data_IF_999161942360
#
_entry.id   IF_999161942360
#
_cell.length_a   1.000
_cell.length_b   1.000
_cell.length_c   1.000
_cell.angle_alpha   90.00
_cell.angle_beta   90.00
_cell.angle_gamma   90.00
#
_symmetry.space_group_name_H-M   'P 1'
#
loop_
_entity.id
_entity.type
_entity.pdbx_description
1 polymer ?
#
# COMPACT_ATOMS: atom_id res chain seq x y z
N UNK A 1 -26.61 -8.21 -4.44
CA UNK A 1 -25.52 -8.27 -5.12
C UNK A 1 -24.57 -7.32 -5.03
N UNK A 2 -23.77 -7.93 -4.38
CA UNK A 2 -22.21 -6.49 -4.99
C UNK A 2 -21.63 -6.53 -5.69
N UNK A 3 -21.61 -5.41 -6.45
CA UNK A 3 -21.09 -5.00 -7.41
C UNK A 3 -19.48 -5.40 -7.19
N UNK A 4 -19.01 -6.13 -8.02
CA UNK A 4 -17.07 -6.56 -8.18
C UNK A 4 -16.90 -5.04 -8.17
N UNK A 5 -15.78 -3.99 -7.23
CA UNK A 5 -14.97 -3.01 -7.75
C UNK A 5 -14.59 -3.45 -8.28
N UNK A 6 -14.28 -3.44 -10.08
CA UNK A 6 -12.90 -3.31 -11.13
C UNK A 6 -12.34 -2.64 -10.46
N UNK A 7 -10.80 -2.53 -10.28
CA UNK A 7 -10.27 -1.96 -9.69
C UNK A 7 -9.34 -1.32 -11.33
N UNK A 8 -9.99 -0.46 -11.86
CA UNK A 8 -9.15 0.16 -12.68
C UNK A 8 -7.59 0.44 -12.40
N UNK A 9 -7.09 -0.13 -12.41
CA UNK A 9 -5.28 0.33 -12.56
C UNK A 9 -4.88 0.55 -14.12
N UNK A 10 -3.83 1.27 -14.84
CA UNK A 10 -3.40 1.30 -15.83
C UNK A 10 -3.80 0.31 -16.85
N UNK A 11 -4.13 -0.80 -16.93
CA UNK A 11 -4.42 -2.03 -17.73
C UNK A 11 -6.02 -2.19 -18.06
N UNK A 12 -6.38 -2.38 -18.98
CA UNK A 12 -7.53 -3.13 -19.37
C UNK A 12 -7.98 -4.13 -18.67
N UNK A 13 -9.13 -4.09 -17.82
CA UNK A 13 -9.98 -4.59 -17.33
C UNK A 13 -10.20 -5.93 -18.48
N UNK A 14 -9.94 -7.51 -18.06
CA UNK A 14 -10.24 -8.86 -18.48
C UNK A 14 -11.34 -9.27 -17.78
N UNK A 15 -12.35 -9.13 -18.59
CA UNK A 15 -13.64 -10.00 -18.37
C UNK A 15 -13.18 -11.31 -17.47
N UNK A 16 -13.54 -11.70 -16.22
CA UNK A 16 -13.31 -13.39 -15.94
C UNK A 16 -13.66 -14.10 -16.52
N UNK A 17 -14.75 -14.13 -17.40
CA UNK A 17 -15.11 -15.31 -18.28
C UNK A 17 -14.20 -15.83 -19.13
N UNK A 18 -13.05 -15.46 -19.44
CA UNK A 18 -12.48 -15.77 -20.43
C UNK A 18 -11.45 -17.56 -19.54
N UNK A 19 -12.01 -17.09 -18.24
CA UNK A 19 -11.13 -18.13 -17.80
C UNK A 19 -12.14 -19.01 -17.19
N UNK A 20 -13.50 -19.17 -17.84
CA UNK A 20 -14.01 -19.97 -17.60
C UNK A 20 -13.94 -21.61 -18.00
N UNK A 21 -13.98 -22.46 -17.86
CA UNK A 21 -13.14 -23.73 -17.72
C UNK A 21 -12.21 -24.16 -17.07
N UNK A 22 -11.56 -23.42 -16.63
CA UNK A 22 -10.51 -23.64 -15.67
C UNK A 22 -11.22 -23.91 -13.83
N UNK A 23 -10.66 -24.68 -13.03
CA UNK A 23 -10.97 -25.09 -12.07
C UNK A 23 -10.36 -23.78 -11.02
N UNK A 24 -8.93 -23.29 -11.55
CA UNK A 24 -8.66 -22.26 -10.75
C UNK A 24 -7.65 -21.84 -11.38
N UNK A 25 -7.74 -20.40 -11.34
CA UNK A 25 -6.52 -19.33 -11.79
C UNK A 25 -5.62 -18.60 -10.38
N UNK A 26 -4.14 -18.93 -10.66
CA UNK A 26 -3.62 -18.26 -9.61
C UNK A 26 -2.70 -16.65 -10.51
N UNK A 27 -3.34 -15.51 -10.05
CA UNK A 27 -3.03 -14.57 -10.30
C UNK A 27 -2.05 -13.76 -9.94
N UNK A 28 -1.13 -13.51 -10.64
CA UNK A 28 0.49 -12.47 -9.61
C UNK A 28 0.10 -11.05 -9.91
N UNK A 29 1.11 -10.21 -9.84
CA UNK A 29 1.34 -8.70 -9.97
C UNK A 29 0.62 -8.12 -9.35
N UNK A 30 -0.70 -8.45 -8.19
CA UNK A 30 -1.36 -7.34 -7.19
C UNK A 30 -0.29 -7.96 -5.89
N UNK A 31 0.22 -6.70 -5.08
CA UNK A 31 0.85 -6.82 -3.88
C UNK A 31 0.20 -7.71 -2.68
N UNK A 32 -1.36 -7.56 -2.92
CA UNK A 32 -2.53 -8.06 -1.61
C UNK A 32 -3.31 -9.07 -2.31
N UNK A 33 -3.51 -9.74 -1.18
CA UNK A 33 -4.70 -11.06 -1.58
C UNK A 33 -5.41 -10.38 -1.52
N UNK A 34 -6.28 -11.18 -2.77
CA UNK A 34 -7.73 -10.72 -3.69
C UNK A 34 -8.55 -12.10 -4.46
N UNK A 35 -9.28 -12.26 -3.68
CA UNK A 35 -10.42 -12.80 -4.48
C UNK A 35 -11.38 -12.74 -5.37
N UNK A 36 -11.55 -12.95 -6.96
CA UNK A 36 -12.12 -12.68 -8.14
C UNK A 36 -13.32 -13.73 -7.78
N UNK A 37 -14.74 -13.30 -7.91
CA UNK A 37 -15.93 -14.22 -8.02
C UNK A 37 -15.74 -15.09 -6.97
N UNK A 38 -16.23 -16.16 -7.28
CA UNK A 38 -16.41 -17.56 -5.77
C UNK A 38 -15.01 -17.99 -5.67
N UNK A 39 -14.11 -17.20 -5.69
CA UNK A 39 -12.03 -17.40 -5.02
C UNK A 39 -11.85 -18.52 -6.45
N UNK A 40 -12.38 -18.74 -7.13
CA UNK A 40 -11.69 -19.55 -8.31
C UNK A 40 -10.54 -19.05 -9.03
N UNK A 41 -10.81 -17.41 -8.92
CA UNK A 41 -9.99 -16.82 -9.74
C UNK A 41 -8.99 -15.98 -8.25
N UNK A 42 -7.78 -16.36 -8.05
CA UNK A 42 -6.88 -15.62 -7.12
C UNK A 42 -5.76 -14.74 -6.99
N UNK A 43 -5.71 -13.54 -6.67
CA UNK A 43 -4.38 -13.13 -6.42
C UNK A 43 -3.73 -13.38 -5.18
N UNK A 44 -2.84 -14.28 -5.09
CA UNK A 44 -1.97 -14.72 -3.86
C UNK A 44 -1.36 -13.62 -3.18
N UNK A 45 -0.67 -12.84 -3.92
CA UNK A 45 -0.01 -10.84 -3.32
C UNK A 45 1.37 -11.52 -3.34
N UNK A 46 2.20 -11.04 -2.26
CA UNK A 46 3.49 -11.15 -2.49
C UNK A 46 4.01 -11.84 -1.20
N UNK A 47 4.92 -12.33 -1.24
CA UNK A 47 5.37 -13.65 0.36
C UNK A 47 5.79 -12.57 1.17
N UNK A 48 6.81 -11.33 0.74
CA UNK A 48 6.88 -9.81 1.59
C UNK A 48 6.29 -8.87 1.06
N UNK A 49 6.32 -7.94 2.28
CA UNK A 49 5.63 -6.20 1.82
C UNK A 49 6.74 -5.53 1.54
N UNK A 50 6.25 -5.09 0.31
CA UNK A 50 7.22 -4.04 -0.29
C UNK A 50 7.08 -3.19 -0.18
N UNK A 51 5.88 -2.84 0.41
CA UNK A 51 5.51 -0.81 0.95
C UNK A 51 5.07 -0.83 2.00
N UNK A 52 5.06 0.19 2.62
CA UNK A 52 4.92 0.80 3.86
C UNK A 52 3.23 0.89 3.73
N UNK A 53 2.67 1.03 2.80
CA UNK A 53 0.89 0.42 2.60
C UNK A 53 0.62 -0.75 2.65
N UNK A 54 1.04 -1.78 2.87
CA UNK A 54 1.27 -3.19 3.21
C UNK A 54 1.34 -3.56 4.52
N UNK A 55 2.09 -2.70 5.40
CA UNK A 55 2.49 -2.87 6.57
C UNK A 55 1.17 -3.69 7.62
N UNK A 56 0.36 -3.16 7.47
CA UNK A 56 -0.98 -4.31 8.05
C UNK A 56 -1.46 -5.21 7.42
N UNK A 57 -0.29 -5.27 6.08
CA UNK A 57 -1.39 -6.65 5.48
C UNK A 57 -0.52 -8.04 5.74
N UNK A 58 -1.53 -9.02 5.97
CA UNK A 58 -1.15 -10.48 5.99
C UNK A 58 -0.72 -10.53 4.97
N UNK A 59 0.17 -11.81 5.15
CA UNK A 59 1.47 -12.16 3.42
C UNK A 59 1.12 -13.92 4.29
N UNK A 60 0.67 -14.77 3.38
CA UNK A 60 0.69 -15.79 2.81
C UNK A 60 1.10 -16.77 1.74
N UNK A 61 0.96 -18.16 1.83
CA UNK A 61 0.99 -18.68 0.89
C UNK A 61 -0.13 -19.78 0.06
N UNK A 62 -1.02 -19.80 -0.88
CA UNK A 62 -2.05 -20.79 -1.29
C UNK A 62 -1.53 -22.23 -1.37
N UNK A 63 -1.84 -22.76 -0.92
CA UNK A 63 -1.94 -24.11 -1.10
C UNK A 63 -3.35 -24.45 -1.87
N UNK A 64 -3.57 -25.59 -2.75
CA UNK A 64 -4.78 -25.93 -3.69
C UNK A 64 -4.43 -27.88 -4.00
N UNK A 65 -5.42 -28.81 -3.65
CA UNK A 65 -5.48 -30.06 -3.76
C UNK A 65 -6.21 -29.67 -5.11
N UNK A 66 -6.53 -30.21 -6.32
CA UNK A 66 -7.22 -30.32 -7.04
C UNK A 66 -7.48 -32.21 -7.91
N UNK A 67 -8.89 -33.12 -7.22
CA UNK A 67 -8.57 -34.64 -7.20
C UNK A 67 -9.39 -34.76 -8.29
N UNK A 68 -10.57 -34.08 -9.09
CA UNK A 68 -10.99 -34.24 -10.03
C UNK A 68 -12.25 -32.93 -10.68
N UNK A 69 -12.07 -32.67 -11.71
CA UNK A 69 -12.70 -31.25 -12.45
C UNK A 69 -13.73 -31.16 -11.41
N UNK A 70 -13.37 -29.63 -11.38
CA UNK A 70 -14.89 -28.91 -10.36
C UNK A 70 -14.60 -29.35 -8.29
N UNK A 71 -13.61 -30.51 -8.06
CA UNK A 71 -13.00 -31.01 -6.72
C UNK A 71 -11.76 -29.63 -6.30
N UNK A 72 -11.99 -28.98 -6.03
CA UNK A 72 -11.09 -28.01 -5.76
C UNK A 72 -11.00 -27.57 -3.78
N UNK A 73 -10.03 -27.77 -3.52
CA UNK A 73 -9.68 -27.41 -2.07
C UNK A 73 -8.52 -26.41 -1.98
N UNK A 74 -9.08 -25.34 -1.42
CA UNK A 74 -7.67 -24.05 -1.11
C UNK A 74 -7.75 -23.99 0.23
N UNK A 75 -6.23 -23.67 0.44
CA UNK A 75 -6.32 -23.13 1.99
C UNK A 75 -5.10 -22.45 1.59
N UNK A 76 -4.63 -21.23 2.94
CA UNK A 76 -3.34 -20.65 3.20
C UNK A 76 -2.67 -20.87 4.16
N UNK A 77 -1.55 -20.52 4.21
CA UNK A 77 -0.58 -20.24 5.26
C UNK A 77 0.28 -19.40 5.39
N UNK A 78 -0.11 -18.75 6.79
CA UNK A 78 0.63 -17.41 6.69
C UNK A 78 1.84 -17.42 6.59
N UNK A 79 2.80 -16.16 6.39
CA UNK A 79 4.00 -15.90 6.29
C UNK A 79 4.92 -15.49 7.30
N UNK A 80 5.55 -15.85 8.21
CA UNK A 80 6.43 -14.90 8.75
C UNK A 80 7.75 -14.66 8.81
N UNK A 81 7.89 -13.41 7.88
CA UNK A 81 9.26 -13.18 7.74
C UNK A 81 9.92 -12.84 9.20
N UNK A 82 11.29 -13.10 8.93
CA UNK A 82 12.46 -12.87 9.35
C UNK A 82 12.24 -11.68 10.15
N UNK A 83 12.04 -10.68 9.27
CA UNK A 83 12.32 -8.98 9.58
C UNK A 83 10.91 -8.92 8.60
N UNK A 84 9.85 -8.10 9.37
CA UNK A 84 8.91 -7.35 9.01
C UNK A 84 8.83 -5.94 8.82
N UNK A 85 7.98 -5.17 8.21
CA UNK A 85 7.54 -4.17 7.43
C UNK A 85 6.83 -3.38 8.45
N UNK A 86 6.99 -2.58 9.02
CA UNK A 86 5.53 -2.12 10.10
C UNK A 86 6.27 -0.20 9.67
N UNK A 87 4.87 0.29 10.04
CA UNK A 87 4.93 1.77 10.01
C UNK A 87 4.57 2.04 11.86
N UNK A 88 5.47 3.00 12.17
CA UNK A 88 5.83 3.09 13.76
C UNK A 88 5.49 4.85 13.52
N UNK A 89 4.50 5.18 14.07
CA UNK A 89 4.02 6.74 14.29
C UNK A 89 3.75 7.11 15.69
N UNK A 90 3.86 8.10 16.59
CA UNK A 90 3.74 8.78 17.84
C UNK A 90 4.62 10.00 17.46
N UNK A 91 4.61 10.24 19.16
CA UNK A 91 5.87 11.16 19.70
C UNK A 91 7.06 10.44 19.97
N UNK A 92 7.79 11.15 19.72
CA UNK A 92 9.20 11.00 20.04
C UNK A 92 9.55 10.60 21.36
N UNK A 93 8.53 11.02 22.37
CA UNK A 93 8.61 10.40 23.49
C UNK A 93 8.19 8.92 24.12
N UNK A 94 6.83 8.69 23.24
CA UNK A 94 6.04 7.27 22.70
C UNK A 94 6.68 6.36 22.00
N UNK A 95 8.01 6.58 21.23
CA UNK A 95 8.73 5.77 20.06
C UNK A 95 10.04 5.53 20.79
N UNK A 96 10.74 6.74 21.31
CA UNK A 96 12.17 6.40 21.34
C UNK A 96 12.73 5.05 22.17
N UNK A 97 11.88 4.54 22.91
CA UNK A 97 11.92 3.05 23.10
C UNK A 97 11.85 1.90 22.84
N UNK A 98 11.52 2.02 21.64
CA UNK A 98 10.96 0.95 20.89
C UNK A 98 12.19 0.56 19.87
N UNK A 99 12.28 -0.83 20.17
CA UNK A 99 13.46 -1.83 19.87
C UNK A 99 13.01 -2.74 18.78
N UNK A 100 13.12 -3.04 17.89
CA UNK A 100 12.92 -4.32 16.85
C UNK A 100 13.61 -4.02 15.52
N UNK A 101 13.85 -5.25 15.16
CA UNK A 101 15.31 -5.48 13.70
C UNK A 101 14.19 -5.37 12.70
N UNK A 102 12.91 -5.02 12.38
CA UNK A 102 12.58 -4.77 11.31
C UNK A 102 12.60 -4.06 10.67
N UNK A 103 12.08 -3.69 9.09
CA UNK A 103 11.99 -2.67 8.93
C UNK A 103 11.12 -1.46 9.17
N UNK A 104 11.26 0.05 9.49
CA UNK A 104 10.26 0.50 10.36
C UNK A 104 10.23 1.61 9.27
N UNK A 105 9.29 2.15 8.91
CA UNK A 105 8.70 3.54 8.40
C UNK A 105 8.48 4.24 9.81
N UNK A 106 8.74 5.50 9.86
CA UNK A 106 8.83 6.19 11.29
C UNK A 106 7.62 7.71 10.94
N UNK A 107 6.67 8.05 11.36
CA UNK A 107 5.94 8.98 11.05
C UNK A 107 5.89 9.82 13.08
N UNK A 108 6.62 10.82 12.58
CA UNK A 108 6.99 11.25 13.96
C UNK A 108 5.82 12.27 14.43
N UNK A 109 4.85 12.63 15.10
CA UNK A 109 4.11 13.40 15.34
C UNK A 109 4.75 14.64 16.24
N UNK A 110 4.41 15.84 15.62
CA UNK A 110 5.03 16.85 16.31
C UNK A 110 6.19 17.59 15.49
N UNK A 111 7.13 18.27 15.96
CA UNK A 111 8.15 19.25 15.77
C UNK A 111 9.54 18.46 15.84
N UNK A 112 9.81 18.27 14.88
CA UNK A 112 11.38 17.45 14.83
C UNK A 112 12.72 19.05 15.03
N UNK A 113 12.58 19.17 16.09
CA UNK A 113 13.55 20.17 16.88
C UNK A 113 14.90 19.76 17.59
N UNK A 114 15.04 18.57 17.05
CA UNK A 114 16.54 18.26 18.03
C UNK A 114 16.76 17.54 17.15
N UNK A 115 17.94 17.34 16.88
CA UNK A 115 19.09 16.91 15.92
C UNK A 115 19.26 15.54 16.09
N UNK A 116 19.54 15.35 17.57
CA UNK A 116 19.73 13.86 18.42
C UNK A 116 18.36 13.03 18.17
N UNK A 117 17.20 13.26 18.14
CA UNK A 117 16.13 12.51 17.71
C UNK A 117 15.82 11.20 16.83
N UNK A 118 16.45 11.77 15.72
CA UNK A 118 16.70 10.69 14.39
C UNK A 118 17.98 9.78 14.94
N UNK A 119 19.10 10.36 15.97
CA UNK A 119 20.63 9.41 16.24
C UNK A 119 19.38 8.44 17.15
N UNK A 120 18.87 9.05 18.08
CA UNK A 120 18.49 8.19 18.81
C UNK A 120 17.55 7.04 18.76
N UNK A 121 16.68 6.93 17.89
CA UNK A 121 15.81 6.30 17.17
C UNK A 121 16.89 5.58 16.67
N UNK A 122 17.45 5.36 15.50
CA UNK A 122 18.38 4.75 15.06
C UNK A 122 19.40 3.70 15.81
N UNK A 123 19.85 4.05 17.12
CA UNK A 123 20.07 3.26 17.89
C UNK A 123 19.51 1.74 17.98
N UNK A 124 18.16 2.12 18.00
CA UNK A 124 17.12 1.13 19.04
C UNK A 124 16.42 0.52 18.02
N UNK A 125 16.30 0.95 16.53
CA UNK A 125 15.79 1.15 15.25
C UNK A 125 16.79 0.87 13.65
N UNK A 126 17.64 -0.07 13.85
CA UNK A 126 18.77 -0.23 13.00
C UNK A 126 18.69 -0.10 11.60
N UNK A 127 16.91 -0.35 11.15
CA UNK A 127 16.03 -0.73 9.75
C UNK A 127 15.51 0.30 9.18
N UNK A 128 15.38 1.63 9.95
CA UNK A 128 14.66 2.43 9.53
C UNK A 128 14.77 3.08 7.66
N UNK A 129 13.44 3.15 7.08
CA UNK A 129 13.92 3.00 6.06
C UNK A 129 12.93 4.24 5.23
N UNK A 130 12.19 4.98 6.22
CA UNK A 130 12.37 6.40 6.13
C UNK A 130 11.60 6.91 7.36
N UNK A 131 11.85 8.39 7.52
CA UNK A 131 11.28 9.18 8.51
C UNK A 131 10.87 10.56 8.12
N UNK A 132 9.73 11.02 8.34
CA UNK A 132 8.89 11.98 8.45
C UNK A 132 8.31 12.49 9.73
N UNK A 133 8.12 13.88 9.42
CA UNK A 133 8.04 14.82 10.26
C UNK A 133 6.32 14.89 10.42
N UNK A 134 5.43 15.03 10.83
CA UNK A 134 4.02 15.68 10.63
C UNK A 134 3.61 16.70 11.66
N UNK A 135 4.33 17.61 11.26
CA UNK A 135 3.63 19.35 11.77
C UNK A 135 2.31 19.33 12.02
N UNK A 136 1.54 19.00 11.39
CA UNK A 136 -0.17 19.43 11.40
C UNK A 136 -0.74 18.00 10.91
N UNK A 137 -0.99 16.65 10.87
CA UNK A 137 -2.06 16.01 11.01
C UNK A 137 -2.91 15.88 11.89
N UNK A 138 -3.77 16.94 11.36
CA UNK A 138 -5.36 17.00 12.13
C UNK A 138 -5.86 16.16 11.18
N UNK A 139 -5.98 14.99 12.06
CA UNK A 139 -7.40 13.83 10.94
C UNK A 139 -7.57 13.93 10.02
N UNK A 140 -7.14 13.27 9.35
CA UNK A 140 -7.09 13.09 8.23
C UNK A 140 -7.50 11.52 8.06
N UNK A 141 -9.50 11.33 8.43
CA UNK A 141 -9.67 10.48 7.97
C UNK A 141 -9.48 9.53 6.94
N UNK A 142 -8.60 8.80 6.97
CA UNK A 142 -8.28 7.31 5.60
C UNK A 142 -9.20 7.67 4.31
N UNK A 143 -10.75 7.72 4.13
CA UNK A 143 -11.17 7.60 3.13
C UNK A 143 -11.95 9.19 1.91
N UNK A 144 -11.08 10.06 2.65
CA UNK A 144 -11.50 11.60 1.92
C UNK A 144 -10.28 12.10 0.81
N UNK A 145 -9.00 11.16 1.06
CA UNK A 145 -7.85 11.97 0.68
C UNK A 145 -7.45 11.77 -1.00
N UNK A 146 -7.99 11.09 -1.60
CA UNK A 146 -7.52 10.41 -3.16
C UNK A 146 -7.32 11.90 -4.43
N UNK A 147 -8.46 12.58 -4.04
CA UNK A 147 -8.75 13.41 -5.06
C UNK A 147 -8.20 14.92 -5.28
N UNK A 148 -8.04 15.47 -4.11
CA UNK A 148 -7.68 16.70 -3.75
C UNK A 148 -5.56 16.69 -3.31
N UNK A 149 -5.52 15.73 -3.11
CA UNK A 149 -3.69 15.56 -2.62
C UNK A 149 -3.09 15.40 -3.86
N UNK A 150 -3.71 14.80 -4.99
CA UNK A 150 -3.09 14.37 -6.47
C UNK A 150 -3.02 15.95 -7.09
N UNK A 151 -4.32 16.35 -6.55
CA UNK A 151 -3.89 17.53 -7.96
C UNK A 151 -2.68 18.82 -6.79
N UNK A 152 -2.84 18.80 -5.81
CA UNK A 152 -2.16 19.63 -5.03
C UNK A 152 -0.12 19.23 -5.58
N UNK A 153 -0.52 18.15 -4.91
CA UNK A 153 1.28 17.12 -5.67
C UNK A 153 1.43 17.56 -7.07
N UNK A 154 0.53 17.24 -8.01
CA UNK A 154 1.39 17.76 -9.42
C UNK A 154 1.16 18.78 -9.38
N UNK A 155 0.58 20.02 -8.94
CA UNK A 155 0.70 21.49 -8.85
C UNK A 155 2.07 22.09 -7.97
N UNK A 156 2.29 21.43 -7.32
CA UNK A 156 3.76 21.73 -7.07
C UNK A 156 4.93 21.53 -7.45
N UNK A 157 4.86 19.97 -7.88
CA UNK A 157 5.71 19.43 -8.97
C UNK A 157 6.25 20.39 -10.12
N UNK A 158 4.72 20.95 -10.49
CA UNK A 158 4.72 21.86 -12.11
C UNK A 158 5.44 22.63 -11.80
N UNK A 159 5.02 23.38 -10.74
CA UNK A 159 5.59 24.45 -10.55
C UNK A 159 7.01 24.51 -10.09
N UNK A 160 7.82 23.45 -9.80
CA UNK A 160 8.74 23.38 -9.27
C UNK A 160 9.98 22.86 -10.52
N UNK A 161 9.50 22.21 -11.31
CA UNK A 161 9.83 21.84 -13.04
C UNK A 161 9.74 23.19 -14.02
N UNK A 162 8.92 23.16 -13.78
CA UNK A 162 8.84 24.78 -14.77
C UNK A 162 9.07 26.31 -14.48
N UNK A 163 8.86 26.37 -13.39
CA UNK A 163 9.14 27.65 -12.60
C UNK A 163 8.04 28.70 -12.80
N UNK A 164 6.81 28.02 -12.78
CA UNK A 164 5.61 28.62 -13.14
C UNK A 164 4.22 27.54 -12.61
N UNK A 165 3.11 28.30 -12.54
CA UNK A 165 1.83 27.66 -11.87
C UNK A 165 1.70 27.19 -12.93
N UNK A 166 0.55 26.04 -13.30
CA UNK A 166 -0.28 25.49 -14.00
C UNK A 166 -1.46 26.48 -14.14
N UNK A 167 -1.53 26.54 -15.78
CA UNK A 167 -2.87 27.36 -16.52
C UNK A 167 -4.11 26.77 -16.21
N UNK A 168 -5.14 27.89 -16.19
CA UNK A 168 -6.59 27.11 -16.42
C UNK A 168 -6.55 25.68 -17.18
N UNK A 169 -5.84 25.53 -18.64
CA UNK A 169 -6.16 24.73 -19.51
C UNK A 169 -5.62 23.62 -18.73
N UNK A 170 -4.61 23.46 -18.31
CA UNK A 170 -3.47 23.13 -18.02
C UNK A 170 -4.24 22.13 -16.46
N UNK A 171 -4.56 23.33 -15.60
CA UNK A 171 -5.63 22.41 -14.71
C UNK A 171 -6.16 21.41 -15.32
N UNK A 172 -7.16 22.06 -16.37
CA UNK A 172 -8.71 21.53 -16.73
C UNK A 172 -8.10 19.87 -16.82
N UNK A 173 -7.21 19.84 -17.76
CA UNK A 173 -6.71 18.68 -18.41
C UNK A 173 -6.47 17.95 -17.46
N UNK A 174 -5.64 18.32 -16.18
CA UNK A 174 -5.21 17.46 -14.61
C UNK A 174 -6.53 16.96 -14.51
N UNK A 175 -7.20 18.02 -14.11
CA UNK A 175 -8.50 17.49 -13.39
C UNK A 175 -9.23 16.20 -14.25
N UNK A 176 -9.30 16.24 -15.55
CA UNK A 176 -10.18 15.22 -16.24
C UNK A 176 -9.37 14.18 -16.45
N UNK A 177 -8.00 14.12 -15.85
CA UNK A 177 -6.71 12.58 -15.85
C UNK A 177 -6.93 12.06 -14.32
N UNK A 178 -7.45 12.97 -13.48
CA UNK A 178 -7.44 12.69 -12.25
C UNK A 178 -9.56 11.75 -11.77
N UNK A 179 -10.00 12.34 -12.58
CA UNK A 179 -11.49 11.96 -12.15
C UNK A 179 -11.51 10.50 -13.03
#
# INVERSE_FOLDING_TARGET
ADNGKVITGMYDAINPEVYDGFDYVAMGHLHNEQYVEDGRIRYCGTPLKYSKFESNCRKSITFGEIREKGDLTLWDEELSPMKDMRVISGTFDEIKDIKTDDYVHIVLKGPDNDPDMYSTLRDNLPNIMSYTCSDNFAQAEPDNMIENDTLLYFEEFFAQRMGRDLNEKERTILLNLIN
#
